data_IF_193958323071
#
_entry.id   IF_193958323071
#
_cell.length_a   1.000
_cell.length_b   1.000
_cell.length_c   1.000
_cell.angle_alpha   90.00
_cell.angle_beta   90.00
_cell.angle_gamma   90.00
#
_symmetry.space_group_name_H-M   'P 1'
#
loop_
_entity.id
_entity.type
_entity.pdbx_description
1 polymer ?
#
# COMPACT_ATOMS: atom_id res chain seq x y z
N UNK A 1 -53.38 -34.17 -66.68
CA UNK A 1 -52.52 -33.34 -65.74
C UNK A 1 -53.12 -33.46 -64.26
N UNK A 2 -52.74 -34.83 -63.67
CA UNK A 2 -52.77 -35.74 -62.38
C UNK A 2 -51.99 -36.07 -61.91
N UNK A 3 -51.14 -36.89 -62.30
CA UNK A 3 -50.12 -37.74 -62.19
C UNK A 3 -48.91 -37.17 -61.65
N UNK A 4 -48.91 -35.90 -61.88
CA UNK A 4 -47.87 -35.65 -60.50
C UNK A 4 -48.51 -35.02 -59.38
N UNK A 5 -49.45 -35.03 -58.83
CA UNK A 5 -49.57 -34.17 -57.37
C UNK A 5 -49.34 -35.48 -56.59
N UNK A 6 -49.85 -36.63 -57.14
CA UNK A 6 -50.41 -37.74 -56.13
C UNK A 6 -48.52 -38.38 -54.90
N UNK A 7 -47.60 -38.08 -56.45
CA UNK A 7 -46.40 -38.47 -55.44
C UNK A 7 -46.12 -37.23 -54.77
N UNK A 8 -46.07 -35.97 -55.12
CA UNK A 8 -45.76 -35.21 -54.39
C UNK A 8 -46.25 -34.61 -52.68
N UNK A 9 -47.74 -35.20 -53.23
CA UNK A 9 -48.28 -35.46 -51.43
C UNK A 9 -47.43 -36.35 -50.89
N UNK A 10 -46.88 -37.11 -51.29
CA UNK A 10 -46.13 -38.40 -50.46
C UNK A 10 -44.75 -37.79 -50.09
N UNK A 11 -43.97 -37.54 -50.87
CA UNK A 11 -42.45 -36.96 -50.67
C UNK A 11 -42.37 -35.47 -50.15
N UNK A 12 -43.42 -34.60 -49.58
CA UNK A 12 -43.41 -33.46 -48.69
C UNK A 12 -43.53 -33.81 -47.39
N UNK A 13 -43.81 -34.72 -46.64
CA UNK A 13 -43.20 -35.51 -45.65
C UNK A 13 -41.85 -35.70 -45.49
N UNK A 14 -41.60 -36.65 -46.08
CA UNK A 14 -39.97 -37.13 -46.44
C UNK A 14 -39.11 -35.63 -46.58
N UNK A 15 -39.03 -35.02 -47.34
CA UNK A 15 -38.99 -33.47 -47.44
C UNK A 15 -38.72 -32.91 -46.16
N UNK A 16 -39.68 -32.54 -45.49
CA UNK A 16 -39.79 -32.14 -43.92
C UNK A 16 -39.15 -32.87 -43.08
N UNK A 17 -39.18 -34.07 -42.99
CA UNK A 17 -38.27 -35.14 -42.20
C UNK A 17 -36.93 -34.59 -42.06
N UNK A 18 -36.59 -35.07 -43.68
CA UNK A 18 -35.02 -34.45 -43.95
C UNK A 18 -34.54 -32.77 -43.67
N UNK A 19 -35.14 -32.00 -43.46
CA UNK A 19 -35.15 -30.78 -43.65
C UNK A 19 -34.74 -30.66 -41.82
N UNK A 20 -35.47 -31.05 -41.46
CA UNK A 20 -35.48 -31.60 -39.86
C UNK A 20 -34.39 -31.78 -38.95
N UNK A 21 -33.96 -33.35 -39.95
CA UNK A 21 -32.93 -33.80 -39.16
C UNK A 21 -32.05 -33.13 -39.63
N UNK A 22 -31.61 -32.36 -40.74
CA UNK A 22 -30.35 -31.44 -41.00
C UNK A 22 -30.08 -30.22 -39.95
N UNK A 23 -31.40 -29.45 -39.50
CA UNK A 23 -31.44 -28.59 -38.63
C UNK A 23 -30.87 -29.05 -37.51
N UNK A 24 -31.15 -30.74 -37.03
CA UNK A 24 -30.30 -30.66 -35.95
C UNK A 24 -29.14 -30.87 -35.80
N UNK A 25 -28.97 -31.91 -37.23
CA UNK A 25 -27.02 -31.54 -37.24
C UNK A 25 -26.71 -30.46 -37.28
N UNK A 26 -26.96 -29.53 -37.99
CA UNK A 26 -26.37 -28.45 -37.73
C UNK A 26 -26.28 -27.67 -36.82
N UNK A 27 -27.62 -28.01 -35.75
CA UNK A 27 -27.59 -27.20 -34.81
C UNK A 27 -26.68 -27.72 -33.35
N UNK A 28 -27.02 -29.29 -33.56
CA UNK A 28 -25.50 -29.56 -32.93
C UNK A 28 -23.79 -29.75 -33.31
N UNK A 29 -23.59 -29.47 -34.33
CA UNK A 29 -22.16 -28.68 -34.81
C UNK A 29 -22.09 -27.20 -34.38
N UNK A 30 -23.07 -26.42 -34.47
CA UNK A 30 -23.20 -25.17 -33.70
C UNK A 30 -22.62 -25.29 -32.52
N UNK A 31 -23.44 -26.02 -31.26
CA UNK A 31 -23.15 -25.88 -29.98
C UNK A 31 -21.92 -26.64 -29.93
N UNK A 32 -21.69 -27.98 -30.64
CA UNK A 32 -20.20 -27.73 -30.58
C UNK A 32 -18.64 -27.05 -30.59
N UNK A 33 -19.19 -25.89 -30.98
CA UNK A 33 -18.04 -25.20 -32.14
C UNK A 33 -17.93 -24.03 -31.03
N UNK A 34 -19.14 -23.79 -30.38
CA UNK A 34 -19.21 -22.91 -29.14
C UNK A 34 -18.43 -23.15 -27.88
N UNK A 35 -18.52 -24.42 -27.86
CA UNK A 35 -18.24 -25.34 -26.34
C UNK A 35 -16.53 -24.98 -26.90
N UNK A 36 -15.88 -25.59 -27.84
CA UNK A 36 -14.49 -25.40 -28.43
C UNK A 36 -13.96 -23.99 -27.87
N UNK A 37 -15.18 -23.02 -28.78
CA UNK A 37 -14.17 -21.51 -28.56
C UNK A 37 -14.39 -21.31 -26.78
N UNK A 38 -15.74 -21.88 -26.14
CA UNK A 38 -15.60 -21.43 -24.63
C UNK A 38 -13.89 -21.95 -24.36
N UNK A 39 -13.67 -23.35 -24.31
CA UNK A 39 -12.67 -23.70 -23.67
C UNK A 39 -11.80 -22.98 -24.24
N UNK A 40 -11.29 -22.90 -25.69
CA UNK A 40 -9.81 -22.44 -26.11
C UNK A 40 -9.76 -20.66 -25.43
N UNK A 41 -11.08 -20.01 -25.71
CA UNK A 41 -10.35 -18.43 -25.01
C UNK A 41 -10.48 -18.62 -23.57
N UNK A 42 -10.69 -19.78 -22.83
CA UNK A 42 -9.93 -19.82 -21.38
C UNK A 42 -8.34 -19.89 -21.37
N UNK A 43 -7.96 -20.40 -22.34
CA UNK A 43 -6.39 -20.91 -22.68
C UNK A 43 -5.69 -19.84 -22.98
N UNK A 44 -6.50 -18.88 -23.35
CA UNK A 44 -5.53 -17.79 -23.98
C UNK A 44 -5.77 -16.77 -22.98
N UNK A 45 -4.83 -15.97 -22.33
CA UNK A 45 -4.79 -14.90 -21.75
C UNK A 45 -5.01 -13.52 -22.82
N UNK A 46 -6.20 -13.27 -22.50
CA UNK A 46 -6.79 -11.85 -22.85
C UNK A 46 -5.95 -10.51 -22.62
N UNK A 47 -5.24 -10.36 -22.01
CA UNK A 47 -4.67 -9.59 -21.20
C UNK A 47 -2.73 -9.15 -22.28
N UNK A 48 -2.83 -8.30 -23.12
CA UNK A 48 -1.84 -7.73 -24.27
C UNK A 48 -0.65 -8.20 -23.10
N UNK A 49 -0.55 -7.80 -22.01
CA UNK A 49 1.08 -7.44 -21.10
C UNK A 49 0.84 -8.22 -19.66
N UNK A 50 1.77 -8.87 -19.27
CA UNK A 50 1.89 -9.19 -18.02
C UNK A 50 2.94 -8.37 -17.08
N UNK A 51 2.66 -8.09 -16.20
CA UNK A 51 3.77 -7.26 -15.06
C UNK A 51 4.03 -7.60 -14.01
N UNK A 52 5.33 -7.83 -14.06
CA UNK A 52 5.90 -8.77 -12.54
C UNK A 52 7.03 -7.89 -11.50
N UNK A 53 6.66 -7.29 -10.38
CA UNK A 53 7.66 -6.59 -9.76
C UNK A 53 7.86 -7.26 -8.75
N UNK A 54 9.31 -7.13 -8.63
CA UNK A 54 10.23 -8.05 -7.39
C UNK A 54 11.54 -6.81 -6.43
N UNK A 55 11.03 -7.24 -5.47
CA UNK A 55 12.44 -6.66 -4.70
C UNK A 55 13.96 -7.44 -4.56
N UNK A 56 14.72 -7.05 -4.88
CA UNK A 56 16.28 -7.19 -4.95
C UNK A 56 17.29 -6.51 -4.20
N UNK A 57 18.26 -7.00 -3.85
CA UNK A 57 19.15 -6.42 -2.09
C UNK A 57 20.28 -7.28 -3.10
N UNK A 58 21.48 -5.76 -3.71
CA UNK A 58 22.47 -6.23 -4.17
C UNK A 58 23.34 -6.41 -2.83
N UNK A 59 24.15 -7.66 -3.01
CA UNK A 59 24.23 -8.57 -1.57
C UNK A 59 25.74 -8.07 -1.10
N UNK A 60 26.53 -7.24 -1.69
CA UNK A 60 27.42 -6.36 -2.01
C UNK A 60 27.50 -4.99 -1.59
N UNK A 61 26.68 -3.95 -1.58
CA UNK A 61 26.39 -2.59 -1.77
C UNK A 61 25.54 -2.86 -0.67
N UNK A 62 24.34 -3.81 -0.57
CA UNK A 62 23.44 -3.84 0.07
C UNK A 62 22.45 -2.51 -0.28
N UNK A 63 22.35 -2.42 -1.73
CA UNK A 63 21.53 -1.47 -2.48
C UNK A 63 19.87 -2.29 -2.72
N UNK A 64 18.96 -1.23 -1.81
CA UNK A 64 17.86 -2.37 -2.02
C UNK A 64 17.28 -1.45 -4.01
N UNK A 65 17.15 -2.89 -4.51
CA UNK A 65 16.11 -2.54 -6.25
C UNK A 65 14.51 -3.29 -5.98
N UNK A 66 14.10 -2.66 -7.02
CA UNK A 66 13.13 -2.86 -7.38
C UNK A 66 13.20 -3.21 -8.85
N UNK A 67 12.76 -5.15 -9.38
CA UNK A 67 12.89 -5.43 -10.62
C UNK A 67 11.41 -5.14 -11.11
N UNK A 68 11.37 -4.42 -11.99
CA UNK A 68 9.96 -4.08 -12.73
C UNK A 68 10.00 -4.93 -13.85
N UNK A 69 9.53 -6.16 -14.26
CA UNK A 69 9.25 -6.92 -15.79
C UNK A 69 7.79 -6.60 -15.96
N UNK A 70 8.25 -6.35 -17.73
CA UNK A 70 7.14 -6.03 -18.25
C UNK A 70 7.20 -7.23 -19.32
N UNK A 71 6.32 -8.28 -19.07
CA UNK A 71 6.00 -9.28 -20.18
C UNK A 71 4.95 -8.86 -21.87
N UNK A 72 5.49 -9.09 -22.74
CA UNK A 72 4.66 -9.24 -23.55
C UNK A 72 3.39 -10.06 -24.34
N UNK A 73 2.57 -11.00 -23.93
CA UNK A 73 2.26 -12.01 -23.85
C UNK A 73 1.50 -12.16 -25.15
N UNK A 74 1.27 -11.51 -26.15
CA UNK A 74 0.62 -11.36 -27.58
C UNK A 74 1.34 -11.78 -28.15
N UNK A 75 1.30 -12.71 -29.37
CA UNK A 75 1.71 -12.97 -30.35
C UNK A 75 2.47 -11.93 -31.58
N UNK A 76 1.99 -10.89 -31.17
CA UNK A 76 2.44 -9.52 -32.16
C UNK A 76 3.48 -9.20 -31.48
N UNK A 77 4.33 -8.40 -32.03
CA UNK A 77 5.42 -7.52 -30.82
C UNK A 77 4.57 -5.73 -30.55
N UNK A 78 4.79 -5.70 -29.64
CA UNK A 78 4.02 -4.71 -28.73
C UNK A 78 5.03 -3.52 -28.68
N UNK A 79 4.33 -2.61 -28.81
CA UNK A 79 5.07 -1.14 -28.46
C UNK A 79 4.57 -0.76 -27.55
N UNK A 80 5.86 0.00 -26.21
CA UNK A 80 5.83 0.22 -25.35
C UNK A 80 5.85 2.15 -25.26
N UNK A 81 4.79 2.90 -24.36
CA UNK A 81 5.00 4.01 -24.43
C UNK A 81 5.38 4.72 -23.28
N UNK A 82 5.06 3.98 -21.92
CA UNK A 82 5.41 4.18 -20.51
C UNK A 82 5.61 3.38 -19.63
N UNK A 83 6.14 3.14 -18.84
CA UNK A 83 5.86 1.91 -17.69
C UNK A 83 6.59 2.38 -16.23
N UNK A 84 5.69 1.75 -15.69
CA UNK A 84 6.71 2.58 -14.09
C UNK A 84 5.49 2.28 -13.33
N UNK A 85 5.63 2.80 -11.78
CA UNK A 85 4.65 2.57 -10.77
C UNK A 85 3.26 3.36 -10.80
N UNK A 86 2.28 3.02 -10.10
CA UNK A 86 1.15 4.26 -10.08
C UNK A 86 1.03 4.15 -8.63
N UNK A 87 1.03 5.19 -7.79
CA UNK A 87 0.80 4.98 -6.25
C UNK A 87 -0.68 6.18 -6.26
N UNK A 88 -1.67 6.12 -5.61
CA UNK A 88 -2.79 6.55 -5.83
C UNK A 88 -3.50 7.57 -7.32
N UNK A 89 -2.97 8.55 -7.55
CA UNK A 89 -3.31 9.23 -8.70
C UNK A 89 -2.15 9.44 -9.32
N UNK A 90 -0.69 9.65 -8.74
CA UNK A 90 0.43 9.95 -9.48
C UNK A 90 0.92 8.65 -10.03
N UNK A 91 0.75 8.75 -11.52
CA UNK A 91 2.59 7.78 -11.96
C UNK A 91 3.63 8.05 -11.67
N UNK A 92 4.53 7.33 -11.54
CA UNK A 92 5.75 7.57 -11.45
C UNK A 92 6.26 6.84 -13.14
N UNK A 93 7.10 7.39 -14.33
CA UNK A 93 6.98 7.12 -15.05
C UNK A 93 8.66 6.59 -14.84
N UNK A 94 9.43 5.48 -15.50
CA UNK A 94 10.53 5.29 -15.59
C UNK A 94 11.10 4.88 -17.72
N UNK A 95 10.03 5.52 -18.31
CA UNK A 95 10.68 5.14 -19.43
C UNK A 95 11.76 5.93 -19.82
N UNK A 96 11.95 7.32 -19.23
CA UNK A 96 12.92 7.92 -20.14
C UNK A 96 14.78 6.92 -19.16
N UNK A 97 14.13 6.30 -17.71
CA UNK A 97 15.86 5.46 -17.22
C UNK A 97 15.56 4.75 -18.09
N UNK A 98 14.75 4.17 -18.46
CA UNK A 98 15.11 2.71 -19.13
C UNK A 98 16.20 2.70 -20.82
N UNK A 99 15.65 4.15 -20.99
CA UNK A 99 16.35 4.34 -22.22
C UNK A 99 17.43 5.12 -21.85
N UNK A 100 17.58 5.34 -21.03
CA UNK A 100 19.00 6.08 -20.54
C UNK A 100 20.09 4.71 -19.82
N UNK A 101 19.39 3.70 -19.53
CA UNK A 101 19.96 2.83 -18.88
C UNK A 101 20.59 2.10 -20.20
N UNK A 102 19.83 1.81 -21.13
CA UNK A 102 19.90 0.81 -22.38
C UNK A 102 20.77 1.69 -23.32
N UNK A 103 21.33 3.07 -23.29
CA UNK A 103 21.93 3.66 -24.22
C UNK A 103 21.31 4.17 -25.79
N UNK A 104 20.27 4.04 -25.09
CA UNK A 104 18.92 4.61 -26.43
C UNK A 104 19.05 6.04 -26.60
N UNK A 105 18.34 6.35 -27.59
CA UNK A 105 18.03 8.05 -27.93
C UNK A 105 16.66 8.28 -27.29
N UNK A 106 16.44 9.45 -27.03
CA UNK A 106 15.21 9.86 -26.02
C UNK A 106 13.85 9.67 -26.84
N UNK A 107 14.11 9.58 -28.21
CA UNK A 107 12.94 9.60 -28.97
C UNK A 107 12.96 7.85 -29.32
N UNK A 108 13.25 7.12 -29.03
CA UNK A 108 13.41 5.45 -29.17
C UNK A 108 12.21 4.87 -29.17
N UNK A 109 11.93 4.29 -29.85
CA UNK A 109 10.33 3.55 -29.62
C UNK A 109 11.14 1.96 -29.10
N UNK A 110 10.15 2.16 -28.04
CA UNK A 110 10.54 0.51 -27.20
C UNK A 110 9.34 -0.55 -27.81
N UNK A 111 10.06 -1.49 -28.37
CA UNK A 111 9.26 -2.67 -29.47
C UNK A 111 9.96 -3.83 -28.06
N UNK A 112 8.60 -4.75 -27.64
CA UNK A 112 8.54 -5.78 -26.95
C UNK A 112 8.14 -6.93 -28.11
N UNK A 113 9.26 -7.57 -28.21
CA UNK A 113 9.07 -8.85 -29.14
C UNK A 113 7.59 -10.40 -28.28
N UNK A 114 7.30 -10.80 -29.46
CA UNK A 114 6.17 -11.84 -28.91
C UNK A 114 6.80 -12.86 -27.72
N UNK A 115 5.94 -12.89 -26.90
CA UNK A 115 6.48 -13.26 -25.70
C UNK A 115 7.50 -13.49 -24.35
N UNK A 116 8.41 -11.96 -25.24
CA UNK A 116 9.54 -11.94 -24.55
C UNK A 116 9.26 -10.31 -23.72
N UNK A 117 10.42 -10.42 -22.79
CA UNK A 117 9.87 -9.34 -21.70
C UNK A 117 11.41 -7.97 -21.31
N UNK A 118 11.03 -7.04 -21.07
CA UNK A 118 11.92 -5.96 -20.82
C UNK A 118 11.99 -6.26 -19.21
N UNK A 119 12.92 -5.61 -18.92
CA UNK A 119 13.68 -5.55 -17.35
C UNK A 119 14.18 -4.27 -17.14
N UNK A 120 13.50 -4.00 -16.42
CA UNK A 120 14.00 -2.52 -15.42
C UNK A 120 14.54 -2.31 -14.11
N UNK A 121 15.59 -2.01 -13.07
CA UNK A 121 15.93 -1.85 -12.13
C UNK A 121 15.79 -0.63 -11.74
N UNK A 122 15.12 -0.35 -10.57
CA UNK A 122 14.40 1.08 -10.25
C UNK A 122 15.18 0.63 -8.59
N UNK A 123 15.85 1.94 -8.51
CA UNK A 123 15.88 2.66 -6.79
C UNK A 123 14.98 2.29 -5.96
N UNK A 124 15.17 1.37 -4.81
CA UNK A 124 13.77 1.58 -3.94
C UNK A 124 13.95 3.01 -3.35
N UNK A 125 14.92 4.06 -3.00
CA UNK A 125 14.60 4.94 -2.25
C UNK A 125 13.99 5.83 -3.00
N UNK A 126 14.28 6.22 -4.20
CA UNK A 126 13.50 6.91 -5.16
C UNK A 126 11.80 7.00 -5.01
N UNK A 127 11.28 5.61 -4.91
CA UNK A 127 10.06 5.37 -4.87
C UNK A 127 9.53 5.45 -3.20
N UNK A 128 10.44 5.36 -2.82
CA UNK A 128 10.06 5.64 -1.26
C UNK A 128 9.81 7.11 -0.72
N UNK A 129 10.95 7.82 -1.15
CA UNK A 129 10.53 9.38 -1.39
C UNK A 129 9.14 10.15 -1.34
N UNK A 130 9.26 9.01 -3.10
CA UNK A 130 7.75 9.85 -3.58
C UNK A 130 6.77 9.46 -2.74
N UNK A 131 6.45 8.10 -2.07
CA UNK A 131 5.54 7.66 -1.30
C UNK A 131 5.33 8.36 -0.02
N UNK A 132 6.77 8.51 0.42
CA UNK A 132 6.74 9.39 1.82
C UNK A 132 6.21 11.10 1.85
N UNK A 133 6.31 11.44 0.88
CA UNK A 133 5.79 13.03 0.45
C UNK A 133 4.24 12.79 0.49
N UNK A 134 4.00 12.35 -0.64
CA UNK A 134 2.53 11.95 -0.70
C UNK A 134 1.99 11.40 0.47
N UNK A 135 2.49 10.95 1.23
CA UNK A 135 1.96 10.31 2.39
C UNK A 135 2.55 11.97 3.75
N UNK A 136 2.44 12.87 3.70
CA UNK A 136 2.68 13.45 4.68
C UNK A 136 3.34 13.28 6.00
N UNK A 137 4.63 11.94 5.71
CA UNK A 137 4.83 11.32 6.64
C UNK A 137 3.70 9.99 7.37
N UNK A 138 3.08 9.89 7.16
CA UNK A 138 2.27 8.45 7.74
C UNK A 138 2.51 7.30 6.94
N UNK A 139 2.95 6.16 8.08
CA UNK A 139 3.18 5.06 7.47
C UNK A 139 2.21 4.54 6.84
N UNK A 140 1.07 4.51 6.67
CA UNK A 140 -0.11 3.65 6.09
C UNK A 140 0.45 3.87 4.29
N UNK A 141 0.49 2.92 3.93
CA UNK A 141 0.88 2.73 2.64
C UNK A 141 -0.39 1.99 1.57
N UNK A 142 -1.02 2.97 0.84
CA UNK A 142 -2.16 2.28 -0.11
C UNK A 142 -1.37 1.37 -1.04
N UNK A 143 -2.56 0.70 -2.10
CA UNK A 143 -1.76 -0.04 -3.17
C UNK A 143 -1.06 0.63 -4.06
N UNK A 144 -0.26 -0.29 -4.29
CA UNK A 144 0.71 0.74 -5.64
C UNK A 144 0.55 -0.72 -6.71
N UNK A 145 0.53 -0.33 -7.37
CA UNK A 145 -0.09 -0.37 -9.04
C UNK A 145 1.41 -0.74 -9.97
N UNK A 146 1.90 -1.82 -10.14
CA UNK A 146 2.51 -1.04 -11.76
C UNK A 146 2.19 -1.30 -12.71
N UNK A 147 2.92 -0.36 -13.75
CA UNK A 147 1.80 -0.14 -15.21
C UNK A 147 2.32 -0.04 -16.58
N UNK A 148 1.90 -0.79 -17.18
CA UNK A 148 2.30 -0.31 -18.75
C UNK A 148 1.20 0.42 -19.55
N UNK A 149 1.98 1.26 -20.33
CA UNK A 149 1.17 2.03 -21.08
C UNK A 149 1.35 2.01 -22.51
N UNK A 150 0.38 1.12 -23.62
CA UNK A 150 0.36 0.33 -24.83
C UNK A 150 0.35 2.01 -25.68
N UNK A 151 0.82 1.84 -26.95
CA UNK A 151 1.06 3.00 -28.11
C UNK A 151 -0.68 3.59 -28.24
N UNK A 152 -1.36 2.74 -28.39
CA UNK A 152 -3.02 3.10 -27.87
C UNK A 152 -3.21 4.30 -26.80
N UNK A 153 -2.34 4.38 -25.75
CA UNK A 153 -2.79 5.07 -24.44
C UNK A 153 -3.32 4.14 -24.15
N UNK A 154 -3.62 2.68 -23.79
CA UNK A 154 -4.50 1.83 -22.62
C UNK A 154 -3.15 1.93 -21.62
N UNK A 155 -3.91 1.68 -20.22
CA UNK A 155 -2.82 1.63 -19.29
C UNK A 155 -3.35 0.15 -18.99
N UNK A 156 -2.96 -0.55 -18.45
CA UNK A 156 -2.54 -1.95 -18.40
C UNK A 156 -2.07 -1.83 -16.80
N UNK A 157 -2.60 -2.14 -15.60
CA UNK A 157 -1.85 -2.43 -14.45
C UNK A 157 -2.16 -3.29 -13.33
N UNK A 158 -1.17 -3.93 -12.73
CA UNK A 158 -1.19 -4.90 -11.81
C UNK A 158 -0.73 -4.40 -10.49
N UNK A 159 -1.15 -5.40 -9.25
CA UNK A 159 -0.94 -4.77 -8.09
C UNK A 159 0.45 -5.68 -7.71
N UNK A 160 1.10 -4.34 -7.32
CA UNK A 160 2.68 -4.74 -6.48
C UNK A 160 2.81 -4.79 -5.24
N UNK A 161 2.25 -5.84 -5.03
CA UNK A 161 1.77 -6.70 -3.55
C UNK A 161 3.77 -6.11 -2.86
N UNK A 162 3.95 -6.99 -3.22
CA UNK A 162 5.94 -7.14 -2.94
C UNK A 162 6.23 -5.79 -2.81
N UNK A 163 6.57 -4.95 -3.87
CA UNK A 163 6.88 -3.49 -3.73
C UNK A 163 6.39 -2.70 -2.35
N UNK A 164 5.01 -3.00 -2.31
CA UNK A 164 4.01 -2.31 -0.98
C UNK A 164 4.54 -2.94 0.08
N UNK A 165 4.70 -4.21 0.29
CA UNK A 165 5.10 -5.24 1.44
C UNK A 165 6.26 -4.58 2.02
N UNK A 166 7.49 -4.38 1.08
CA UNK A 166 8.80 -3.66 1.55
C UNK A 166 8.95 -2.28 2.04
N UNK A 167 8.08 -1.34 1.16
CA UNK A 167 8.14 0.01 1.54
C UNK A 167 7.11 0.03 2.73
N UNK A 168 6.40 -0.29 3.08
CA UNK A 168 5.51 -0.04 4.16
C UNK A 168 6.38 -1.02 5.77
N UNK A 169 7.15 -1.82 5.28
CA UNK A 169 8.23 -2.42 6.40
C UNK A 169 8.91 -1.10 6.32
N UNK A 170 9.56 0.00 5.84
CA UNK A 170 10.18 0.58 6.16
C UNK A 170 10.10 2.05 6.33
N UNK A 171 8.80 1.85 6.04
CA UNK A 171 8.08 3.17 7.10
C UNK A 171 7.55 3.06 8.42
N UNK A 172 7.71 1.71 8.72
CA UNK A 172 6.95 0.92 10.35
C UNK A 172 8.17 0.91 10.83
N UNK A 173 9.66 0.88 10.42
CA UNK A 173 10.88 0.67 10.68
C UNK A 173 11.34 2.40 11.43
N UNK A 174 10.49 3.29 10.61
CA UNK A 174 10.98 4.48 10.84
C UNK A 174 10.38 5.03 11.76
N UNK A 175 8.88 4.91 11.91
CA UNK A 175 8.00 5.11 12.93
C UNK A 175 8.03 4.26 14.49
N UNK A 176 8.55 2.93 14.58
CA UNK A 176 9.14 2.90 15.33
C UNK A 176 10.35 3.08 15.98
N UNK A 177 11.24 3.95 15.42
CA UNK A 177 12.66 4.11 15.75
C UNK A 177 12.07 5.85 16.46
N UNK A 178 11.36 6.47 15.47
CA UNK A 178 10.71 7.97 16.30
C UNK A 178 10.07 7.82 17.27
N UNK A 179 9.33 6.87 17.58
CA UNK A 179 8.15 6.29 18.67
C UNK A 179 9.15 5.88 19.94
N UNK A 180 10.07 5.47 19.96
CA UNK A 180 11.35 4.88 21.02
C UNK A 180 11.59 6.53 21.55
N UNK A 181 12.13 6.94 20.35
CA UNK A 181 13.11 8.22 20.56
C UNK A 181 12.08 8.90 21.94
N UNK A 182 11.02 9.61 21.20
CA UNK A 182 10.08 10.28 21.73
C UNK A 182 9.57 10.00 23.45
N UNK A 183 9.77 8.62 23.70
CA UNK A 183 9.67 7.95 24.87
C UNK A 183 10.97 8.07 25.86
N UNK A 184 12.06 7.69 25.14
CA UNK A 184 13.41 7.82 25.94
C UNK A 184 12.81 9.53 26.59
N UNK A 185 13.26 10.37 25.64
CA UNK A 185 12.67 12.18 25.62
C UNK A 185 11.61 12.04 26.68
N UNK A 186 10.27 11.60 26.79
CA UNK A 186 9.27 11.81 27.57
C UNK A 186 9.80 11.01 29.40
N UNK A 187 10.72 9.93 29.34
CA UNK A 187 11.17 9.32 30.88
C UNK A 187 12.29 10.58 31.00
N UNK A 188 12.92 10.85 30.40
CA UNK A 188 14.41 11.97 31.00
C UNK A 188 13.77 13.25 31.31
N UNK A 189 12.26 13.73 30.79
CA UNK A 189 12.11 14.90 31.09
C UNK A 189 10.72 14.66 32.21
N UNK A 190 10.37 13.10 32.60
CA UNK A 190 9.47 13.06 33.99
C UNK A 190 10.61 12.75 35.15
N UNK A 191 11.75 11.97 34.98
CA UNK A 191 12.71 12.00 35.71
C UNK A 191 13.21 13.56 36.02
N UNK A 192 13.91 14.34 35.18
CA UNK A 192 14.30 15.71 35.46
C UNK A 192 13.72 16.93 36.60
N UNK A 193 12.06 16.11 36.29
CA UNK A 193 10.59 16.97 37.23
C UNK A 193 10.85 16.27 38.30
N UNK A 194 10.20 15.24 38.49
CA UNK A 194 10.64 14.51 40.12
C UNK A 194 11.72 14.62 40.77
N UNK A 195 12.90 14.42 40.04
CA UNK A 195 14.56 15.18 40.85
C UNK A 195 14.20 16.73 41.23
N UNK A 196 13.92 17.30 40.37
CA UNK A 196 13.39 18.53 40.84
C UNK A 196 12.29 19.29 42.02
N UNK A 197 11.28 18.09 41.87
CA UNK A 197 10.15 18.14 42.66
C UNK A 197 10.83 17.75 44.06
N UNK A 198 11.82 16.53 44.60
CA UNK A 198 12.27 16.08 45.28
C UNK A 198 13.34 17.00 45.55
N UNK A 199 13.96 17.89 44.87
CA UNK A 199 15.11 18.51 45.54
C UNK A 199 14.00 19.95 46.38
N UNK A 200 12.77 20.23 45.71
CA UNK A 200 12.00 21.16 46.35
C UNK A 200 12.13 20.99 47.62
N UNK A 201 11.09 19.82 47.91
CA UNK A 201 10.73 19.18 49.28
C UNK A 201 12.04 19.18 50.35
N UNK A 202 13.11 18.90 49.78
CA UNK A 202 14.24 18.57 50.53
C UNK A 202 14.89 19.86 51.34
N UNK A 203 14.60 20.96 50.21
CA UNK A 203 15.20 22.47 50.59
C UNK A 203 13.95 22.90 51.93
N UNK A 204 12.66 22.15 51.89
CA UNK A 204 11.80 22.37 52.89
C UNK A 204 11.93 21.30 54.58
N UNK A 205 13.25 21.46 55.23
CA UNK A 205 13.08 21.28 56.25
C UNK A 205 14.32 22.29 57.29
N UNK A 206 12.85 23.21 58.07
CA UNK A 206 14.17 23.81 59.63
C UNK A 206 13.07 24.59 60.15
N UNK A 207 12.75 25.53 59.39
CA UNK A 207 11.70 26.68 60.46
C UNK A 207 10.83 26.38 61.26
N UNK A 208 9.92 25.38 61.05
CA UNK A 208 8.88 25.17 61.81
C UNK A 208 9.37 24.09 63.04
N UNK A 209 10.45 23.69 63.16
CA UNK A 209 11.42 23.06 64.42
C UNK A 209 11.33 23.58 65.19
N UNK A 210 11.83 25.26 65.46
CA UNK A 210 12.34 26.05 66.24
C UNK A 210 11.23 26.32 67.39
N UNK A 211 9.85 26.93 67.10
CA UNK A 211 9.45 28.02 67.74
C UNK A 211 8.91 27.08 69.01
N UNK A 212 8.79 25.78 69.26
CA UNK A 212 8.15 24.85 70.47
C UNK A 212 8.87 24.98 71.62
N UNK A 213 10.22 25.41 71.36
CA UNK A 213 10.82 25.64 72.82
C UNK A 213 11.33 26.78 74.03
N UNK A 214 10.32 27.71 73.55
CA UNK A 214 10.38 29.17 74.60
C UNK A 214 9.30 29.17 74.60
N UNK A 215 8.36 28.80 75.81
CA UNK A 215 7.73 29.01 76.81
C UNK A 215 7.97 28.07 78.16
N UNK A 216 8.67 29.20 78.70
CA UNK A 216 8.67 29.07 80.34
C UNK A 216 7.87 29.72 81.14
N UNK A 217 6.78 29.37 81.71
CA UNK A 217 5.87 30.00 82.08
C UNK A 217 6.69 30.83 83.66
N UNK A 218 6.19 31.89 83.78
CA UNK A 218 6.67 32.93 84.76
C UNK A 218 5.49 33.35 85.86
N UNK A 219 5.67 32.83 87.02
CA UNK A 219 5.02 33.31 88.17
C UNK A 219 4.22 34.25 88.25
N UNK A 220 3.20 34.14 88.92
CA UNK A 220 2.44 35.73 89.01
C UNK A 220 2.61 36.03 91.08
N UNK A 221 3.27 36.77 90.98
CA UNK A 221 3.26 37.97 92.49
C UNK A 221 2.16 38.19 92.85
N UNK A 222 2.47 37.79 94.24
CA UNK A 222 1.50 38.21 95.10
C UNK A 222 1.57 39.67 95.82
N UNK A 223 0.33 40.50 95.83
CA UNK A 223 0.06 41.18 96.50
C UNK A 223 -1.29 41.38 97.07
N UNK A 224 -0.74 42.21 98.57
CA UNK A 224 -2.16 41.91 99.71
C UNK A 224 -2.99 42.88 99.84
N UNK A 225 -4.64 43.10 99.57
CA UNK A 225 -4.86 43.36 100.46
C UNK A 225 -5.44 44.95 100.57
N UNK A 226 -6.45 46.02 101.24
CA UNK A 226 -7.45 45.19 102.40
C UNK A 226 -9.16 45.81 102.13
N UNK A 227 -9.85 44.78 103.08
CA UNK A 227 -10.56 45.19 103.41
C UNK A 227 -11.31 46.41 104.13
N UNK A 228 -12.34 46.76 103.79
CA UNK A 228 -13.76 47.50 105.30
C UNK A 228 -14.35 47.42 104.26
N UNK A 229 -15.97 46.42 104.81
CA UNK A 229 -16.80 47.19 105.62
C UNK A 229 -18.00 48.13 105.65
N UNK A 230 -19.31 47.60 105.80
CA UNK A 230 -20.08 48.33 106.30
C UNK A 230 -21.62 48.49 104.68
N UNK A 231 -23.00 48.25 104.93
CA UNK A 231 -23.72 47.88 106.18
C UNK A 231 -25.42 48.27 105.47
N UNK A 232 -25.74 47.17 106.42
CA UNK A 232 -27.64 47.29 106.23
C UNK A 232 -27.94 46.38 104.85
#
# INVERSE_FOLDING_TARGET
MYFFTSNLDSAVPYLLIGVAVISVIILGLLVYIAILQFIVSGYFSSKKFAIKSKHKVEPLTGNEKFELMVFNNNVNEARVLSFGFLYRSNSVDFFDTYLSDANLKKDAKVVIMSRDFIKLEIEAKHLQQLIESHNNGRVRVEPIYAYVTDISGHIIKYPAREVRRIIYRHFKAIDDVKKAKEKVERQEKSRIKREAFMAKFKRQPKAEKQIVKEVKPVEPKKEETPKVEKAE
#
